data_IF_736978242667
#
_entry.id   IF_736978242667
#
_cell.length_a   1.000
_cell.length_b   1.000
_cell.length_c   1.000
_cell.angle_alpha   90.00
_cell.angle_beta   90.00
_cell.angle_gamma   90.00
#
_symmetry.space_group_name_H-M   'P 1'
#
loop_
_entity.id
_entity.type
_entity.pdbx_description
1 polymer ?
#
# COMPACT_ATOMS: atom_id res chain seq x y z
N UNK A 1 15.74 10.98 -2.53
CA UNK A 1 15.35 9.89 -2.88
C UNK A 1 15.26 9.48 -4.11
N UNK A 2 15.16 8.60 -4.31
CA UNK A 2 15.75 7.58 -6.12
C UNK A 2 14.40 8.63 -6.82
N UNK A 3 14.64 8.29 -7.88
CA UNK A 3 13.38 9.20 -9.17
C UNK A 3 12.57 8.45 -8.64
N UNK A 4 12.69 7.55 -8.86
CA UNK A 4 11.25 6.15 -9.54
C UNK A 4 10.30 6.65 -8.27
N UNK A 5 10.75 6.92 -7.28
CA UNK A 5 9.74 6.46 -6.21
C UNK A 5 8.49 7.79 -5.78
N UNK A 6 9.09 8.73 -6.42
CA UNK A 6 8.68 9.94 -6.39
C UNK A 6 7.18 10.37 -6.68
N UNK A 7 6.90 9.47 -8.28
CA UNK A 7 5.25 9.27 -8.55
C UNK A 7 4.64 8.74 -7.47
N UNK A 8 5.14 7.60 -6.76
CA UNK A 8 4.02 6.69 -6.04
C UNK A 8 3.82 7.55 -4.49
N UNK A 9 5.17 8.04 -4.27
CA UNK A 9 4.88 9.76 -2.85
C UNK A 9 3.69 10.33 -3.31
N UNK A 10 3.66 11.51 -4.88
CA UNK A 10 3.03 12.56 -4.51
C UNK A 10 1.67 11.48 -5.00
N UNK A 11 1.32 10.11 -5.47
CA UNK A 11 -0.21 9.66 -5.52
C UNK A 11 -0.53 9.17 -3.85
N UNK A 12 0.61 8.82 -2.76
CA UNK A 12 0.14 8.18 -1.75
C UNK A 12 -0.48 10.01 -0.89
N UNK A 13 0.51 11.01 -1.18
CA UNK A 13 0.29 11.92 -0.52
C UNK A 13 -1.40 12.80 -0.79
N UNK A 14 -1.35 12.33 -1.61
CA UNK A 14 -3.06 12.91 -2.49
C UNK A 14 -4.11 11.74 -1.61
N UNK A 15 -3.82 10.28 -1.49
CA UNK A 15 -4.85 9.57 -1.51
C UNK A 15 -4.86 9.31 0.18
N UNK A 16 -3.86 10.03 0.79
CA UNK A 16 -4.10 10.24 2.80
C UNK A 16 -4.60 12.01 2.49
N UNK A 17 -4.51 12.80 2.02
CA UNK A 17 -5.37 14.15 2.12
C UNK A 17 -6.54 13.48 2.00
N UNK A 18 -6.65 12.95 1.08
CA UNK A 18 -8.58 12.37 0.77
C UNK A 18 -9.12 11.67 1.39
N UNK A 19 -8.19 11.49 2.47
CA UNK A 19 -8.76 10.41 3.72
C UNK A 19 -8.84 11.43 5.30
N UNK A 20 -8.00 13.02 4.75
CA UNK A 20 -7.86 13.33 6.30
C UNK A 20 -6.84 12.90 7.02
N UNK A 21 -6.10 11.64 6.25
CA UNK A 21 -4.73 11.54 7.10
C UNK A 21 -3.14 12.36 6.98
N UNK A 22 -2.65 12.11 7.93
CA UNK A 22 -1.13 12.91 8.21
C UNK A 22 -0.24 12.24 7.06
N UNK A 23 0.11 12.91 5.83
CA UNK A 23 0.84 12.54 5.05
C UNK A 23 2.10 11.63 5.09
N UNK A 24 2.43 11.78 6.24
CA UNK A 24 3.98 10.96 6.66
C UNK A 24 3.69 9.76 7.08
N UNK A 25 2.31 9.28 7.31
CA UNK A 25 1.67 7.78 7.13
C UNK A 25 2.77 7.01 5.91
N UNK A 26 2.46 7.62 4.78
CA UNK A 26 3.84 7.00 3.75
C UNK A 26 4.93 6.67 4.12
N UNK A 27 5.31 7.05 4.73
CA UNK A 27 6.75 6.50 4.82
C UNK A 27 6.67 5.20 5.86
N UNK A 28 5.21 4.52 6.40
CA UNK A 28 5.32 3.04 6.52
C UNK A 28 5.11 2.30 5.46
N UNK A 29 4.88 2.70 4.61
CA UNK A 29 5.14 1.55 3.15
C UNK A 29 6.66 1.65 2.47
N UNK A 30 7.30 2.74 2.88
CA UNK A 30 8.75 2.40 3.39
C UNK A 30 9.19 1.41 3.85
N UNK A 31 8.82 1.77 5.16
CA UNK A 31 9.39 1.06 6.55
C UNK A 31 9.58 -0.91 6.19
N UNK A 32 8.01 -0.85 5.66
CA UNK A 32 7.53 -2.68 5.64
C UNK A 32 8.11 -2.71 4.38
N UNK A 33 7.98 -2.46 3.22
CA UNK A 33 8.37 -3.00 2.25
C UNK A 33 9.98 -2.51 1.21
N UNK A 34 10.47 -0.81 1.51
CA UNK A 34 11.12 -0.23 0.42
C UNK A 34 10.25 0.38 -0.52
N UNK A 35 8.76 0.32 -0.21
CA UNK A 35 8.12 0.91 -1.34
C UNK A 35 8.05 -0.24 -2.60
N UNK A 36 8.09 -1.31 -2.43
CA UNK A 36 8.22 -2.48 -3.55
C UNK A 36 6.88 -3.10 -4.01
N UNK A 37 6.15 -3.10 -4.69
CA UNK A 37 5.00 -3.42 -5.16
C UNK A 37 5.03 -4.99 -5.02
N UNK A 38 6.05 -5.59 -5.16
CA UNK A 38 6.28 -7.24 -5.00
C UNK A 38 6.63 -7.85 -3.74
N UNK A 39 6.79 -6.75 -2.70
CA UNK A 39 7.57 -6.94 -1.19
C UNK A 39 6.19 -8.39 -0.74
N UNK A 40 6.95 -9.22 -0.85
CA UNK A 40 6.28 -10.44 0.17
C UNK A 40 7.22 -11.18 1.06
N UNK A 41 6.41 -10.97 2.37
CA UNK A 41 6.90 -11.34 4.01
C UNK A 41 6.54 -13.24 3.67
N UNK A 42 7.59 -14.05 4.38
CA UNK A 42 7.31 -15.14 4.95
C UNK A 42 5.65 -15.50 5.39
N UNK A 43 5.19 -15.11 5.79
CA UNK A 43 4.03 -14.87 6.44
C UNK A 43 2.84 -14.84 5.41
N UNK A 44 3.12 -13.89 4.03
CA UNK A 44 2.21 -13.91 3.61
C UNK A 44 1.42 -12.00 3.18
N UNK A 45 2.41 -11.44 4.09
CA UNK A 45 2.11 -10.14 3.87
C UNK A 45 2.88 -9.52 2.94
N UNK A 46 2.00 -8.88 1.72
CA UNK A 46 2.23 -8.61 0.48
C UNK A 46 2.21 -6.80 -0.49
N UNK A 47 2.85 -6.18 -1.24
CA UNK A 47 2.22 -4.92 -1.46
C UNK A 47 3.13 -4.14 -0.57
N UNK A 48 3.21 -2.83 -0.99
CA UNK A 48 3.83 -1.65 -0.52
C UNK A 48 3.58 -1.56 0.62
N UNK A 49 2.59 -1.67 1.18
CA UNK A 49 1.83 -1.67 2.67
C UNK A 49 1.71 -2.99 4.01
N UNK A 50 2.57 -3.95 2.92
CA UNK A 50 2.63 -5.23 3.62
C UNK A 50 1.33 -6.12 3.80
N UNK A 51 0.07 -5.59 2.86
CA UNK A 51 -1.40 -6.23 3.73
C UNK A 51 -1.31 -7.59 3.95
N UNK A 52 -1.83 -8.09 4.67
CA UNK A 52 -2.50 -9.55 5.01
C UNK A 52 -3.59 -9.98 4.52
N UNK A 53 -3.88 -11.19 3.44
CA UNK A 53 -4.59 -11.17 2.39
C UNK A 53 -5.86 -11.38 3.62
N UNK A 54 -6.21 -11.48 4.67
CA UNK A 54 -7.27 -11.29 5.38
C UNK A 54 -7.79 -9.47 5.84
N UNK A 55 -7.25 -9.28 6.14
CA UNK A 55 -7.10 -7.55 6.19
C UNK A 55 -7.26 -6.79 4.70
N UNK A 56 -6.36 -6.86 3.53
CA UNK A 56 -6.71 -6.98 2.40
C UNK A 56 -7.90 -6.69 1.89
N UNK A 57 -8.27 -8.13 1.87
CA UNK A 57 -9.90 -8.60 1.49
C UNK A 57 -10.96 -7.40 2.43
N UNK A 58 -10.95 -7.22 3.46
CA UNK A 58 -11.32 -6.63 4.35
C UNK A 58 -11.58 -4.81 4.14
N UNK A 59 -10.37 -4.40 3.58
CA UNK A 59 -10.25 -3.30 3.11
C UNK A 59 -10.93 -2.89 1.75
N UNK A 60 -11.37 -3.78 1.11
CA UNK A 60 -12.21 -3.70 -0.04
C UNK A 60 -11.01 -4.20 -1.27
N UNK A 61 -9.58 -5.10 -1.02
CA UNK A 61 -8.91 -5.26 -1.77
C UNK A 61 -9.07 -6.69 -2.56
N UNK A 62 -9.24 -6.92 -4.15
CA UNK A 62 -9.98 -8.08 -4.41
C UNK A 62 -8.39 -9.22 -4.83
N UNK A 63 -8.01 -10.45 -3.96
CA UNK A 63 -7.14 -11.16 -4.23
C UNK A 63 -7.57 -12.44 -4.97
N UNK A 64 -7.13 -12.96 -6.36
CA UNK A 64 -7.91 -14.17 -6.93
C UNK A 64 -6.44 -14.16 -7.38
N UNK A 65 -6.70 -15.75 -7.94
CA UNK A 65 -5.37 -16.62 -8.56
C UNK A 65 -4.92 -15.92 -9.43
N UNK A 66 -5.37 -14.65 -10.31
CA UNK A 66 -4.55 -13.64 -11.37
C UNK A 66 -4.45 -12.50 -10.83
N UNK A 67 -5.07 -12.01 -9.96
CA UNK A 67 -5.48 -10.59 -9.68
C UNK A 67 -5.01 -10.43 -7.98
N UNK A 68 -3.64 -10.09 -7.58
CA UNK A 68 -3.68 -9.47 -6.25
C UNK A 68 -3.35 -8.22 -5.91
N UNK A 69 -4.28 -7.16 -5.56
CA UNK A 69 -4.62 -5.82 -5.72
C UNK A 69 -3.78 -5.31 -4.18
N UNK A 70 -3.26 -5.84 -3.62
CA UNK A 70 -2.13 -5.63 -2.48
C UNK A 70 -0.77 -5.22 -3.13
N UNK A 71 -0.43 -5.42 -4.41
CA UNK A 71 0.50 -5.41 -5.19
C UNK A 71 0.43 -4.19 -6.26
N UNK A 72 -1.28 -3.70 -6.21
CA UNK A 72 -1.46 -1.97 -6.65
C UNK A 72 -1.19 -0.71 -5.68
N UNK A 73 -0.48 0.10 -5.89
CA UNK A 73 0.16 1.02 -5.33
C UNK A 73 -1.14 2.03 -4.76
N UNK A 74 -2.12 2.24 -5.74
CA UNK A 74 -3.04 2.95 -5.76
C UNK A 74 -3.94 2.12 -4.84
N UNK A 75 -4.15 1.51 -5.01
CA UNK A 75 -5.81 0.50 -4.19
C UNK A 75 -5.23 -0.23 -3.04
N UNK A 76 -4.22 -0.55 -2.91
CA UNK A 76 -3.42 -0.61 -1.45
C UNK A 76 -2.86 0.47 -0.56
N UNK A 77 -2.88 1.71 -1.14
CA UNK A 77 -3.24 3.01 -0.44
C UNK A 77 -3.92 3.32 -0.02
N UNK A 78 -5.80 3.50 -0.69
CA UNK A 78 -6.76 3.30 -0.17
C UNK A 78 -7.10 2.49 0.81
N UNK A 79 -6.97 1.17 0.62
CA UNK A 79 -7.10 -0.14 1.81
C UNK A 79 -6.32 0.60 3.11
N UNK A 80 -4.86 1.11 2.99
CA UNK A 80 -3.75 1.65 4.09
C UNK A 80 -4.57 2.80 4.72
N UNK A 81 -5.20 4.03 3.76
CA UNK A 81 -5.86 4.78 4.49
C UNK A 81 -7.09 4.72 5.07
N UNK A 82 -7.88 3.68 4.76
CA UNK A 82 -9.31 3.29 5.72
C UNK A 82 -8.60 2.17 6.70
N UNK A 83 -7.49 1.77 7.07
CA UNK A 83 -7.07 0.82 8.01
C UNK A 83 -6.49 1.62 9.45
N UNK A 84 -6.01 3.01 9.06
CA UNK A 84 -4.95 4.06 9.42
C UNK A 84 -6.18 5.04 9.96
#
# INVERSE_FOLDING_TARGET
>A
MKEWGKPYFDMMDNVLTQHGLPKELKYIAVIESGLKYNAISWAGACGPWAFMPAAARQYGLDITRGRDERLDYYKSTHAAARLL
#
